data_IF_094375214039
#
_entry.id   IF_094375214039
#
_cell.length_a   1.000
_cell.length_b   1.000
_cell.length_c   1.000
_cell.angle_alpha   90.00
_cell.angle_beta   90.00
_cell.angle_gamma   90.00
#
_symmetry.space_group_name_H-M   'P 1'
#
loop_
_entity.id
_entity.type
_entity.pdbx_description
1 polymer ?
#
# COMPACT_ATOMS: atom_id res chain seq x y z
N UNK A 1 10.30 -15.07 0.70
CA UNK A 1 9.19 -15.41 -0.23
C UNK A 1 9.30 -13.98 -0.97
N UNK A 2 9.32 -14.17 -1.68
CA UNK A 2 9.60 -12.36 -2.89
C UNK A 2 8.14 -11.65 -2.53
N UNK A 3 8.12 -10.26 -2.29
CA UNK A 3 7.61 -9.28 -2.75
C UNK A 3 8.32 -7.74 -3.75
N UNK A 4 7.10 -7.21 -4.78
CA UNK A 4 7.54 -6.27 -5.77
C UNK A 4 6.43 -5.34 -5.57
N UNK A 5 6.96 -4.59 -4.78
CA UNK A 5 6.27 -2.87 -4.90
C UNK A 5 6.48 -2.01 -5.77
N UNK A 6 5.49 -1.41 -6.89
CA UNK A 6 5.75 -0.41 -7.42
C UNK A 6 4.63 0.48 -7.18
N UNK A 7 4.87 1.84 -7.71
CA UNK A 7 3.79 3.03 -7.51
C UNK A 7 3.97 3.54 -8.86
N UNK A 8 3.19 4.09 -9.24
CA UNK A 8 2.21 5.11 -10.35
C UNK A 8 1.90 6.07 -10.21
N UNK A 9 1.63 7.12 -11.03
CA UNK A 9 0.06 7.87 -11.00
C UNK A 9 -1.42 7.01 -11.48
N UNK A 10 -1.98 7.31 -10.92
CA UNK A 10 -3.69 6.59 -11.46
C UNK A 10 -4.57 7.80 -11.58
N UNK A 11 -4.48 8.88 -12.62
CA UNK A 11 -4.87 9.90 -13.47
C UNK A 11 -4.05 10.80 -12.07
N UNK A 12 -5.31 12.42 -12.27
CA UNK A 12 -4.55 13.56 -12.20
C UNK A 12 -4.51 13.10 -10.62
N UNK A 13 -5.46 13.00 -9.93
CA UNK A 13 -5.12 12.96 -8.22
C UNK A 13 -5.01 12.04 -7.33
N UNK A 14 -5.00 10.40 -8.12
CA UNK A 14 -4.65 9.62 -7.36
C UNK A 14 -3.35 8.76 -7.29
N UNK A 15 -2.64 8.08 -6.87
CA UNK A 15 -1.56 7.07 -6.80
C UNK A 15 -1.73 5.76 -6.82
N UNK A 16 -1.14 4.79 -7.26
CA UNK A 16 -1.49 3.48 -7.87
C UNK A 16 0.10 2.98 -6.49
N UNK A 17 -0.10 1.66 -5.90
CA UNK A 17 0.89 1.15 -5.20
C UNK A 17 0.42 -0.27 -5.88
N UNK A 18 1.15 -1.19 -6.57
CA UNK A 18 1.00 -2.12 -7.63
C UNK A 18 1.66 -3.34 -6.42
N UNK A 19 1.14 -4.19 -5.76
CA UNK A 19 1.83 -4.80 -4.88
C UNK A 19 1.36 -6.57 -5.52
N UNK A 20 2.97 -7.37 -5.80
CA UNK A 20 3.14 -9.05 -6.48
C UNK A 20 3.42 -9.45 -5.12
N UNK A 21 3.04 -10.77 -5.08
CA UNK A 21 3.65 -11.95 -4.60
C UNK A 21 2.99 -12.24 -3.39
N UNK A 22 3.74 -12.16 -2.12
CA UNK A 22 3.29 -12.58 -0.67
C UNK A 22 2.78 -11.59 0.41
N UNK A 23 2.30 -11.07 0.87
CA UNK A 23 2.29 -9.72 1.84
C UNK A 23 2.39 -11.12 3.32
N UNK A 24 3.37 -10.88 3.82
CA UNK A 24 3.42 -11.30 5.42
C UNK A 24 4.18 -10.50 6.35
N UNK A 25 4.51 -11.00 7.26
CA UNK A 25 5.50 -10.16 8.67
C UNK A 25 6.69 -9.79 8.19
N UNK A 26 7.49 -10.79 7.20
CA UNK A 26 8.87 -9.85 6.72
C UNK A 26 8.57 -9.26 5.60
N UNK A 27 7.21 -9.09 4.30
CA UNK A 27 7.13 -8.49 3.08
C UNK A 27 6.97 -6.87 3.81
N UNK A 28 5.53 -7.29 4.74
CA UNK A 28 4.74 -6.28 5.11
C UNK A 28 5.18 -4.45 5.30
N UNK A 29 6.52 -5.11 6.52
CA UNK A 29 6.87 -3.46 6.35
C UNK A 29 7.69 -2.88 4.93
N UNK A 30 8.02 -3.12 3.89
CA UNK A 30 8.03 -2.83 2.36
C UNK A 30 6.65 -2.37 2.21
N UNK A 31 5.31 -2.98 2.11
CA UNK A 31 3.97 -2.44 1.64
C UNK A 31 3.82 -1.05 2.47
N UNK A 32 3.97 -1.06 3.96
CA UNK A 32 3.69 -0.03 4.32
C UNK A 32 4.93 1.33 4.79
N UNK A 33 6.00 0.57 4.06
CA UNK A 33 7.21 2.20 4.16
C UNK A 33 6.67 2.74 3.11
N UNK A 34 6.37 2.41 1.71
CA UNK A 34 6.35 2.16 0.34
C UNK A 34 4.64 3.41 0.36
N UNK A 35 3.81 2.86 1.70
CA UNK A 35 2.56 3.83 1.42
C UNK A 35 2.43 5.08 2.33
N UNK A 36 3.42 5.10 3.72
CA UNK A 36 3.72 5.97 4.31
C UNK A 36 4.33 6.67 3.43
N UNK A 37 5.50 6.92 2.49
CA UNK A 37 6.22 7.82 1.78
C UNK A 37 4.95 8.52 1.16
N UNK A 38 4.43 8.29 0.42
CA UNK A 38 3.35 8.74 -0.50
C UNK A 38 2.47 9.42 0.44
N UNK A 39 2.08 8.95 1.69
CA UNK A 39 1.45 9.88 2.57
C UNK A 39 2.01 11.03 2.86
N UNK A 40 3.29 10.71 3.07
CA UNK A 40 4.42 11.83 3.47
C UNK A 40 4.62 12.72 2.11
N UNK A 41 4.53 12.71 1.31
CA UNK A 41 4.54 13.86 0.30
C UNK A 41 3.07 14.26 -0.36
N UNK A 42 1.95 14.15 0.89
CA UNK A 42 0.83 14.46 0.51
C UNK A 42 -0.01 14.11 -0.13
N UNK A 43 0.29 12.58 -0.87
CA UNK A 43 -0.66 11.63 -1.68
C UNK A 43 -1.38 11.03 -0.78
N UNK A 44 -2.65 11.51 -0.89
CA UNK A 44 -4.03 10.77 -0.04
C UNK A 44 -5.20 10.11 -0.58
N UNK A 45 -4.79 10.20 -2.16
CA UNK A 45 -6.05 9.30 -2.85
C UNK A 45 -5.33 7.93 -3.26
N UNK A 46 -4.81 6.97 -2.08
CA UNK A 46 -4.28 5.99 -2.94
C UNK A 46 -5.01 4.34 -3.22
N UNK A 47 -4.78 4.06 -4.58
CA UNK A 47 -5.03 2.55 -4.76
C UNK A 47 -4.35 1.82 -4.82
N UNK A 48 -4.81 0.95 -3.97
CA UNK A 48 -3.83 -0.59 -3.73
C UNK A 48 -4.46 -1.66 -4.58
N UNK A 49 -3.34 -1.67 -5.29
CA UNK A 49 -3.87 -3.17 -6.19
C UNK A 49 -3.28 -4.00 -5.85
N UNK A 50 -4.08 -5.15 -5.44
CA UNK A 50 -3.59 -6.56 -5.03
C UNK A 50 -3.86 -7.45 -6.13
N UNK A 51 -3.64 -7.47 -7.71
CA UNK A 51 -4.31 -7.88 -8.40
C UNK A 51 -3.05 -9.84 -8.77
N UNK A 52 -1.90 -8.86 -8.06
CA UNK A 52 -0.65 -10.02 -8.08
C UNK A 52 -0.72 -10.19 -6.72
N UNK A 53 -1.13 -10.13 -5.89
CA UNK A 53 -1.09 -10.91 -4.64
C UNK A 53 -1.45 -12.40 -4.50
N UNK A 54 -0.85 -13.12 -4.13
CA UNK A 54 -0.95 -14.54 -4.00
C UNK A 54 -1.42 -15.07 -2.48
N UNK A 55 -1.11 -14.23 -1.62
CA UNK A 55 -1.27 -14.46 -0.56
C UNK A 55 -0.78 -13.64 0.62
N UNK A 56 -1.79 -13.24 1.42
CA UNK A 56 -2.03 -12.15 2.88
C UNK A 56 -1.94 -12.59 4.15
N UNK A 57 -1.45 -12.49 5.25
CA UNK A 57 -1.81 -12.65 6.64
C UNK A 57 -2.19 -11.64 7.45
N UNK A 58 -2.77 -11.71 8.70
CA UNK A 58 -3.10 -10.79 9.66
C UNK A 58 -2.27 -9.22 9.43
N UNK A 59 -0.78 -9.67 9.57
CA UNK A 59 0.27 -8.90 9.57
C UNK A 59 -0.30 -7.77 8.23
N UNK A 60 -0.03 -7.99 6.96
CA UNK A 60 -0.69 -7.49 6.10
C UNK A 60 -1.66 -6.85 5.79
N UNK A 61 -2.70 -7.51 6.26
CA UNK A 61 -3.82 -6.76 6.18
C UNK A 61 -4.21 -5.48 7.63
N UNK A 62 -3.67 -5.55 8.36
CA UNK A 62 -2.98 -4.81 9.79
C UNK A 62 -2.71 -3.53 8.96
N UNK A 63 -1.26 -4.03 8.23
CA UNK A 63 -1.02 -2.44 7.07
C UNK A 63 -1.92 -1.70 6.28
N UNK A 64 -2.36 -2.45 5.33
CA UNK A 64 -3.79 -1.70 4.53
C UNK A 64 -4.64 -1.15 5.22
N UNK A 65 -5.39 -2.05 6.60
CA UNK A 65 -6.63 -0.82 7.75
C UNK A 65 -5.57 0.18 7.84
N UNK A 66 -4.43 -0.01 8.51
CA UNK A 66 -3.68 1.40 9.09
C UNK A 66 -3.30 2.85 8.25
N UNK A 67 -2.66 1.78 6.49
CA UNK A 67 -2.92 2.95 5.77
C UNK A 67 -4.48 3.40 5.14
N UNK A 68 -5.46 2.89 5.59
CA UNK A 68 -7.04 3.37 5.43
C UNK A 68 -6.82 4.63 6.42
N UNK A 69 -6.94 4.16 8.02
CA UNK A 69 -7.36 5.32 8.83
C UNK A 69 -6.27 6.78 8.66
N UNK A 70 -4.97 6.33 8.05
CA UNK A 70 -3.58 7.31 8.09
C UNK A 70 -4.55 8.00 6.70
N UNK A 71 -4.74 7.91 6.05
CA UNK A 71 -5.19 8.33 4.57
C UNK A 71 -6.92 9.23 5.03
N UNK A 72 -7.78 8.53 5.83
CA UNK A 72 -9.11 9.27 6.34
C UNK A 72 -8.49 10.26 7.05
N UNK A 73 -7.90 10.79 7.88
CA UNK A 73 -7.87 11.36 8.52
C UNK A 73 -7.03 12.53 7.71
N UNK A 74 -6.50 12.34 6.37
CA UNK A 74 -6.45 13.69 5.17
C UNK A 74 -7.65 13.72 4.39
N UNK A 75 -8.76 13.29 4.60
CA UNK A 75 -9.66 13.02 3.67
C UNK A 75 -9.39 12.09 2.50
N UNK A 76 -8.26 11.53 2.37
CA UNK A 76 -8.22 10.52 1.50
C UNK A 76 -9.13 9.23 1.03
#
# INVERSE_FOLDING_TARGET
MDIKVNTRPAGPKAHAVEVQGEIDVYTSPRVKETINELIDQGRYNLVIDLEGVRYIDSTGLGVLIGALKKVREHEG
#
